data_IF_916772545245
#
_entry.id   IF_916772545245
#
_cell.length_a   1.000
_cell.length_b   1.000
_cell.length_c   1.000
_cell.angle_alpha   90.00
_cell.angle_beta   90.00
_cell.angle_gamma   90.00
#
_symmetry.space_group_name_H-M   'P 1'
#
loop_
_entity.id
_entity.type
_entity.pdbx_description
1 polymer ?
#
# COMPACT_ATOMS: atom_id res chain seq x y z
N UNK A 1 -4.33 -32.80 15.41
CA UNK A 1 -5.26 -32.37 14.28
C UNK A 1 -6.89 -32.38 14.98
N UNK A 2 -7.34 -31.45 15.52
CA UNK A 2 -8.91 -30.73 15.37
C UNK A 2 -9.46 -30.80 14.08
N UNK A 3 -10.51 -31.67 14.00
CA UNK A 3 -11.36 -31.51 13.05
C UNK A 3 -12.11 -30.63 12.83
N UNK A 4 -12.29 -30.28 10.91
CA UNK A 4 -12.75 -28.95 10.58
C UNK A 4 -14.39 -28.74 11.10
N UNK A 5 -14.93 -28.17 12.50
CA UNK A 5 -16.78 -28.16 11.83
C UNK A 5 -17.18 -28.20 10.71
N UNK A 6 -18.49 -28.78 10.55
CA UNK A 6 -19.25 -29.13 9.16
C UNK A 6 -19.81 -27.81 9.43
N UNK A 7 -19.45 -26.58 8.72
CA UNK A 7 -20.07 -25.28 8.98
C UNK A 7 -21.30 -25.39 7.30
N UNK A 8 -22.31 -25.00 8.26
CA UNK A 8 -23.61 -24.76 7.15
C UNK A 8 -23.22 -24.62 6.21
N UNK A 9 -23.64 -25.31 5.07
CA UNK A 9 -23.46 -24.72 3.37
C UNK A 9 -24.72 -24.13 2.84
N UNK A 10 -25.12 -22.73 3.43
CA UNK A 10 -26.39 -21.83 3.29
C UNK A 10 -25.81 -21.46 1.76
N UNK A 11 -24.79 -21.39 0.91
CA UNK A 11 -24.86 -21.11 -0.04
C UNK A 11 -25.74 -21.52 -1.07
N UNK A 12 -26.35 -20.80 -1.91
CA UNK A 12 -27.47 -20.66 -3.10
C UNK A 12 -26.59 -21.49 -3.70
N UNK A 13 -26.80 -22.69 -4.84
CA UNK A 13 -25.46 -23.34 -5.74
C UNK A 13 -25.35 -22.64 -6.52
N UNK A 14 -25.81 -21.41 -7.61
CA UNK A 14 -26.10 -20.93 -8.37
C UNK A 14 -24.66 -19.41 -8.52
N UNK A 15 -24.48 -19.56 -7.14
CA UNK A 15 -23.15 -18.34 -7.17
C UNK A 15 -22.06 -18.32 -7.48
N UNK A 16 -22.30 -18.08 -8.87
CA UNK A 16 -20.24 -18.13 -9.47
C UNK A 16 -19.23 -17.47 -8.49
N UNK A 17 -18.14 -18.36 -8.01
CA UNK A 17 -16.88 -17.52 -7.47
C UNK A 17 -15.99 -17.11 -8.08
N UNK A 18 -16.05 -16.17 -8.27
CA UNK A 18 -14.69 -15.11 -9.74
C UNK A 18 -13.96 -16.21 -9.49
N UNK A 19 -12.91 -16.12 -10.55
CA UNK A 19 -11.61 -16.64 -10.66
C UNK A 19 -10.40 -16.04 -10.04
N UNK A 20 -10.55 -14.73 -9.75
CA UNK A 20 -8.90 -14.03 -8.64
C UNK A 20 -9.87 -14.32 -6.95
N UNK A 21 -11.10 -14.43 -6.79
CA UNK A 21 -11.50 -15.09 -5.02
C UNK A 21 -10.68 -16.59 -5.10
N UNK A 22 -10.95 -17.64 -6.07
CA UNK A 22 -10.63 -18.75 -6.24
C UNK A 22 -9.33 -19.15 -5.86
N UNK A 23 -8.44 -17.99 -6.64
CA UNK A 23 -7.07 -18.02 -6.34
C UNK A 23 -6.80 -17.80 -4.97
N UNK A 24 -6.90 -16.40 -4.62
CA UNK A 24 -7.31 -16.35 -3.16
C UNK A 24 -7.30 -17.74 -1.95
N UNK A 25 -8.47 -18.26 -2.57
CA UNK A 25 -9.11 -19.27 -1.44
C UNK A 25 -8.16 -20.10 -1.70
N UNK A 26 -7.83 -20.81 -2.72
CA UNK A 26 -6.62 -22.11 -3.34
C UNK A 26 -5.69 -21.46 -2.21
N UNK A 27 -4.59 -20.38 -1.90
CA UNK A 27 -3.84 -20.41 -1.21
C UNK A 27 -4.51 -20.45 0.18
N UNK A 28 -5.56 -19.22 0.32
CA UNK A 28 -5.92 -19.67 2.21
C UNK A 28 -6.13 -21.04 2.57
N UNK A 29 -6.96 -21.49 1.44
CA UNK A 29 -7.10 -23.02 1.93
C UNK A 29 -6.09 -24.37 2.28
N UNK A 30 -5.10 -23.79 1.66
CA UNK A 30 -3.96 -24.87 1.68
C UNK A 30 -3.00 -24.63 2.67
N UNK A 31 -3.31 -23.59 3.74
CA UNK A 31 -2.44 -23.84 4.20
C UNK A 31 -2.70 -24.05 5.71
N UNK A 32 -1.54 -25.06 6.53
CA UNK A 32 -2.12 -24.81 7.90
C UNK A 32 -2.23 -24.18 8.99
N UNK A 33 -3.37 -24.22 9.71
CA UNK A 33 -3.81 -23.19 10.68
C UNK A 33 -3.04 -22.74 11.74
N UNK A 34 -2.63 -21.59 12.40
CA UNK A 34 -1.43 -21.51 13.38
C UNK A 34 -2.59 -20.62 14.04
N UNK A 35 -2.86 -21.14 15.19
CA UNK A 35 -3.44 -19.71 16.03
C UNK A 35 -3.03 -19.13 17.65
N UNK A 36 -3.12 -18.21 17.52
CA UNK A 36 -2.76 -17.19 18.39
C UNK A 36 -3.98 -17.00 19.05
N UNK A 37 -4.63 -17.72 20.37
CA UNK A 37 -6.18 -17.75 21.22
C UNK A 37 -6.85 -18.36 19.86
N UNK A 38 -7.90 -17.19 19.35
CA UNK A 38 -8.88 -17.23 18.58
C UNK A 38 -8.74 -17.25 16.98
N UNK A 39 -7.53 -16.28 16.71
CA UNK A 39 -7.10 -15.75 15.99
C UNK A 39 -5.83 -16.91 15.38
N UNK A 40 -6.26 -17.11 13.72
CA UNK A 40 -5.64 -17.73 12.84
C UNK A 40 -4.52 -16.66 11.87
N UNK A 41 -3.21 -16.71 11.92
CA UNK A 41 -2.21 -15.98 11.53
C UNK A 41 -1.25 -16.36 10.18
N UNK A 42 -1.96 -17.66 9.84
CA UNK A 42 -1.02 -18.51 8.96
C UNK A 42 -1.08 -17.88 7.89
N UNK A 43 -1.70 -17.17 7.11
CA UNK A 43 -1.72 -16.44 5.70
C UNK A 43 -1.22 -15.17 6.32
N UNK A 44 -1.21 -14.36 7.34
CA UNK A 44 -0.06 -13.53 7.85
C UNK A 44 1.55 -13.52 7.77
N UNK A 45 1.51 -14.85 8.27
CA UNK A 45 3.56 -14.96 8.14
C UNK A 45 3.64 -15.67 6.88
N UNK A 46 2.81 -16.55 6.30
CA UNK A 46 2.92 -17.16 4.72
C UNK A 46 3.46 -16.07 3.77
N UNK A 47 2.49 -14.59 4.22
CA UNK A 47 2.54 -13.38 3.37
C UNK A 47 3.83 -12.83 3.32
N UNK A 48 4.18 -12.44 5.06
CA UNK A 48 5.57 -11.97 5.31
C UNK A 48 6.82 -12.65 4.77
N UNK A 49 6.76 -13.99 4.39
CA UNK A 49 7.66 -15.00 4.22
C UNK A 49 7.71 -14.79 2.55
N UNK A 50 6.99 -14.66 1.87
CA UNK A 50 6.49 -14.67 0.40
C UNK A 50 7.23 -13.26 0.30
N UNK A 51 6.85 -12.10 0.78
CA UNK A 51 7.09 -10.48 0.48
C UNK A 51 8.84 -10.29 0.49
N UNK A 52 9.20 -11.10 1.52
CA UNK A 52 10.52 -11.31 2.22
C UNK A 52 11.37 -11.86 0.68
N UNK A 53 10.68 -12.69 0.41
CA UNK A 53 11.44 -13.65 -0.89
C UNK A 53 11.24 -12.59 -1.88
N UNK A 54 10.01 -11.72 -2.69
CA UNK A 54 10.18 -11.64 -3.23
C UNK A 54 11.04 -10.11 -3.75
N UNK A 55 11.60 -9.31 -2.31
CA UNK A 55 12.59 -8.20 -2.33
C UNK A 55 13.88 -8.82 -2.37
N UNK A 56 14.15 -10.30 -1.98
CA UNK A 56 16.12 -10.80 -2.17
C UNK A 56 15.75 -11.28 -3.55
N UNK A 57 14.88 -11.68 -4.19
CA UNK A 57 15.16 -11.89 -5.65
C UNK A 57 14.99 -10.75 -6.24
N UNK A 58 14.49 -9.37 -5.89
CA UNK A 58 14.66 -8.14 -6.38
C UNK A 58 15.91 -7.70 -6.16
N UNK A 59 16.65 -7.45 -4.98
CA UNK A 59 17.76 -7.48 -4.98
C UNK A 59 19.22 -8.30 -5.54
N UNK A 60 18.84 -9.31 -5.81
CA UNK A 60 19.57 -10.31 -6.34
C UNK A 60 19.41 -9.95 -7.83
N UNK A 61 18.07 -9.62 -8.52
CA UNK A 61 17.97 -9.27 -10.08
C UNK A 61 18.94 -8.18 -9.83
N UNK A 62 18.74 -6.81 -9.25
CA UNK A 62 19.26 -5.30 -9.45
C UNK A 62 20.75 -5.75 -9.50
N UNK A 63 21.38 -6.28 -8.43
CA UNK A 63 23.26 -6.46 -8.47
C UNK A 63 23.39 -7.36 -9.43
N UNK A 64 22.98 -8.76 -9.72
CA UNK A 64 23.44 -9.54 -10.59
C UNK A 64 23.14 -9.37 -12.43
N UNK A 65 22.28 -8.90 -12.61
CA UNK A 65 21.46 -8.19 -14.16
C UNK A 65 22.04 -6.89 -14.26
N UNK A 66 21.45 -5.93 -13.16
CA UNK A 66 21.04 -4.28 -13.34
C UNK A 66 22.50 -3.46 -13.28
N UNK A 67 23.48 -4.61 -12.47
CA UNK A 67 24.95 -4.37 -12.04
C UNK A 67 24.97 -2.84 -10.76
N UNK A 68 23.71 -2.93 -9.82
CA UNK A 68 23.24 -1.80 -8.96
C UNK A 68 24.39 -2.80 -7.88
N UNK A 69 24.98 -1.69 -6.82
CA UNK A 69 26.15 -2.04 -6.00
C UNK A 69 25.63 -3.02 -5.10
N UNK A 70 26.24 -3.97 -5.11
CA UNK A 70 25.90 -5.20 -3.28
C UNK A 70 26.21 -4.59 -2.20
N UNK A 71 25.40 -4.64 -1.60
CA UNK A 71 25.14 -4.41 0.41
C UNK A 71 24.89 -2.84 0.45
N UNK A 72 24.89 -2.16 -0.84
CA UNK A 72 24.16 -0.81 -0.48
C UNK A 72 22.93 -0.58 -0.05
N UNK A 73 23.06 0.37 1.05
CA UNK A 73 21.51 0.94 1.74
C UNK A 73 20.15 0.98 0.98
N UNK A 74 20.85 1.89 -0.31
CA UNK A 74 19.63 2.88 -1.73
C UNK A 74 19.41 1.23 -2.36
N UNK A 75 20.31 0.37 -2.52
CA UNK A 75 19.96 -0.49 -3.43
C UNK A 75 18.89 -1.59 -2.98
N UNK A 76 19.50 -1.94 -1.08
CA UNK A 76 18.00 -2.41 -0.52
C UNK A 76 16.91 -1.86 -0.10
N UNK A 77 17.04 -0.55 -0.53
CA UNK A 77 15.40 0.06 -0.45
C UNK A 77 14.67 -0.05 -1.89
N UNK A 78 15.70 0.22 -2.76
CA UNK A 78 14.79 0.07 -4.25
C UNK A 78 14.23 -1.26 -4.26
N UNK A 79 15.02 -2.43 -3.52
CA UNK A 79 14.42 -4.10 -3.60
C UNK A 79 13.20 -3.84 -3.03
N UNK A 80 13.53 -3.20 -2.14
CA UNK A 80 12.05 -3.44 -0.86
C UNK A 80 10.80 -2.94 -1.55
N UNK A 81 10.98 -1.44 -2.54
CA UNK A 81 9.91 -1.42 -3.24
C UNK A 81 9.37 -2.25 -4.41
N UNK A 82 10.08 -3.50 -4.98
CA UNK A 82 9.64 -4.15 -5.68
C UNK A 82 8.59 -5.22 -4.85
N UNK A 83 8.23 -5.51 -3.74
CA UNK A 83 7.93 -6.14 -2.33
C UNK A 83 6.55 -5.26 -2.46
N UNK A 84 6.64 -4.07 -2.09
CA UNK A 84 5.62 -3.51 -1.93
C UNK A 84 5.11 -3.08 -3.38
N UNK A 85 5.15 -3.17 -4.67
CA UNK A 85 4.97 -2.95 -5.75
C UNK A 85 3.64 -4.52 -6.07
N UNK A 86 4.55 -5.46 -5.49
CA UNK A 86 4.15 -6.82 -5.49
C UNK A 86 3.04 -6.93 -4.48
N UNK A 87 3.18 -6.91 -3.42
CA UNK A 87 2.12 -6.54 -2.37
C UNK A 87 0.67 -5.85 -2.75
N UNK A 88 0.90 -4.27 -3.15
CA UNK A 88 -0.17 -3.59 -3.77
C UNK A 88 -0.80 -4.04 -5.00
N UNK A 89 -0.50 -4.57 -5.97
CA UNK A 89 -0.68 -4.99 -7.44
C UNK A 89 -1.46 -6.29 -6.63
N UNK A 90 -1.11 -7.51 -6.01
CA UNK A 90 -2.07 -8.75 -5.69
C UNK A 90 -3.48 -8.36 -4.46
N UNK A 91 -2.83 -7.26 -3.87
CA UNK A 91 -3.94 -7.04 -3.05
C UNK A 91 -5.34 -6.31 -3.45
N UNK A 92 -4.81 -5.47 -4.80
CA UNK A 92 -5.82 -4.55 -5.09
C UNK A 92 -6.75 -5.21 -5.54
N UNK A 93 -6.32 -5.85 -6.65
CA UNK A 93 -7.19 -7.30 -7.59
C UNK A 93 -8.11 -7.95 -6.53
N UNK A 94 -7.18 -8.47 -5.49
CA UNK A 94 -8.42 -9.10 -4.42
C UNK A 94 -9.55 -8.35 -3.97
N UNK A 95 -8.83 -7.06 -3.83
CA UNK A 95 -10.02 -6.27 -2.96
C UNK A 95 -11.45 -5.49 -3.69
N UNK A 96 -10.58 -5.51 -5.43
CA UNK A 96 -11.52 -5.09 -6.20
C UNK A 96 -12.29 -6.07 -6.57
N UNK A 97 -11.96 -7.62 -6.80
CA UNK A 97 -12.95 -8.54 -6.52
C UNK A 97 -13.80 -8.46 -5.64
N UNK A 98 -13.60 -8.22 -4.59
CA UNK A 98 -14.44 -8.78 -3.18
C UNK A 98 -15.04 -7.50 -3.40
N UNK A 99 -14.90 -6.28 -3.82
CA UNK A 99 -16.15 -5.32 -3.87
C UNK A 99 -17.21 -5.53 -5.13
N UNK A 100 -17.00 -5.86 -6.07
CA UNK A 100 -17.17 -6.09 -7.45
C UNK A 100 -18.88 -7.39 -6.66
N UNK A 101 -17.92 -8.22 -5.85
CA UNK A 101 -18.97 -9.20 -5.13
C UNK A 101 -19.85 -9.00 -4.60
N UNK A 102 -19.43 -8.15 -3.44
CA UNK A 102 -20.50 -7.58 -2.27
C UNK A 102 -20.89 -6.21 -1.63
N UNK A 103 -21.93 -5.62 -1.70
CA UNK A 103 -22.29 -4.35 -1.51
C UNK A 103 -21.04 -3.68 -0.37
N UNK A 104 -20.56 -2.62 -0.40
CA UNK A 104 -19.77 -2.16 0.36
C UNK A 104 -21.09 -1.40 1.47
N UNK A 105 -20.61 -2.02 2.72
CA UNK A 105 -21.07 -1.90 3.87
C UNK A 105 -19.77 -2.23 5.17
N UNK A 106 -19.59 -0.58 5.27
CA UNK A 106 -18.29 0.00 6.09
C UNK A 106 -18.85 -0.72 7.83
N UNK A 107 -19.69 -1.33 8.18
CA UNK A 107 -19.81 -1.76 9.53
C UNK A 107 -20.81 -2.85 9.08
N UNK A 108 -20.86 -4.06 8.10
CA UNK A 108 -21.44 -5.20 8.31
C UNK A 108 -20.51 -6.06 9.01
N UNK A 109 -21.36 -7.39 9.55
CA UNK A 109 -20.19 -8.27 10.37
C UNK A 109 -19.80 -9.64 8.84
N UNK A 110 -19.07 -10.01 9.07
CA UNK A 110 -18.58 -11.12 8.53
C UNK A 110 -19.36 -12.38 8.02
N UNK A 111 -20.20 -12.37 9.38
CA UNK A 111 -21.13 -13.27 9.36
C UNK A 111 -22.59 -13.07 8.30
N UNK A 112 -22.37 -11.88 7.70
CA UNK A 112 -23.52 -11.88 6.85
C UNK A 112 -23.24 -11.97 5.53
N UNK A 113 -21.80 -11.89 5.24
CA UNK A 113 -21.51 -12.72 3.62
C UNK A 113 -21.50 -14.20 3.62
N UNK A 114 -21.60 -14.86 2.44
CA UNK A 114 -21.45 -16.47 1.90
C UNK A 114 -19.86 -16.61 2.81
N UNK A 115 -19.64 -18.15 3.19
CA UNK A 115 -18.88 -18.23 3.59
C UNK A 115 -17.30 -18.07 2.90
N UNK A 116 -17.32 -18.31 1.70
CA UNK A 116 -16.34 -18.21 0.84
C UNK A 116 -15.86 -16.76 0.75
N UNK A 117 -16.73 -15.56 1.02
CA UNK A 117 -16.64 -14.11 0.93
C UNK A 117 -16.07 -14.06 2.11
N UNK A 118 -16.39 -14.85 2.79
CA UNK A 118 -15.91 -14.37 4.41
C UNK A 118 -14.43 -14.83 4.51
N UNK A 119 -13.93 -15.82 4.04
CA UNK A 119 -12.65 -16.50 3.62
C UNK A 119 -11.74 -15.79 2.84
N UNK A 120 -12.36 -15.00 1.90
CA UNK A 120 -11.93 -14.21 1.07
C UNK A 120 -11.01 -12.70 1.64
N UNK A 121 -12.31 -12.13 2.19
CA UNK A 121 -11.64 -10.98 3.45
C UNK A 121 -11.01 -11.53 4.68
N UNK A 122 -10.90 -11.97 5.44
CA UNK A 122 -9.78 -12.85 6.08
C UNK A 122 -8.25 -13.21 5.41
N UNK A 123 -8.57 -13.75 4.01
CA UNK A 123 -7.07 -13.73 3.26
C UNK A 123 -6.57 -12.50 3.22
N UNK A 124 -7.38 -11.52 2.55
CA UNK A 124 -6.72 -10.26 2.22
C UNK A 124 -6.57 -9.18 3.68
N UNK A 125 -7.19 -9.48 4.72
CA UNK A 125 -6.61 -8.98 5.64
C UNK A 125 -5.60 -9.28 6.40
N UNK A 126 -5.50 -10.46 6.15
CA UNK A 126 -3.75 -11.24 6.88
C UNK A 126 -2.89 -10.40 5.55
N UNK A 127 -3.21 -11.10 4.35
CA UNK A 127 -2.18 -10.54 3.51
C UNK A 127 -1.34 -9.31 3.72
N UNK A 128 -2.02 -8.22 3.94
CA UNK A 128 -1.84 -6.76 3.61
C UNK A 128 -1.53 -7.09 5.36
N UNK A 129 -2.04 -7.30 6.27
CA UNK A 129 -1.02 -7.25 7.78
C UNK A 129 -0.30 -8.02 7.72
N UNK A 130 0.29 -9.80 6.85
CA UNK A 130 1.85 -9.83 6.44
C UNK A 130 2.94 -8.98 6.10
N UNK A 131 2.22 -8.01 5.00
CA UNK A 131 2.96 -6.90 4.50
C UNK A 131 3.41 -5.86 5.50
N UNK A 132 2.71 -5.65 6.17
CA UNK A 132 2.78 -4.87 6.98
C UNK A 132 3.77 -4.83 8.52
N UNK A 133 3.77 -6.27 8.52
CA UNK A 133 5.02 -6.98 9.55
C UNK A 133 6.06 -6.91 8.98
N UNK A 134 5.96 -7.59 6.96
CA UNK A 134 7.12 -7.81 7.16
C UNK A 134 8.01 -6.69 6.58
N UNK A 135 7.31 -5.30 6.15
CA UNK A 135 7.64 -4.39 6.04
C UNK A 135 8.44 -3.48 6.85
N UNK A 136 7.56 -3.50 8.07
CA UNK A 136 8.55 -3.00 9.41
C UNK A 136 9.49 -3.88 9.97
N UNK A 137 9.53 -5.38 10.08
CA UNK A 137 10.33 -5.94 10.43
C UNK A 137 11.86 -5.78 9.57
N UNK A 138 11.71 -5.70 8.17
CA UNK A 138 13.14 -5.40 7.32
C UNK A 138 13.31 -4.14 7.05
N UNK A 139 12.68 -3.19 6.55
CA UNK A 139 12.79 -1.77 6.70
C UNK A 139 13.18 -0.97 7.85
N UNK A 140 12.57 -1.40 9.00
CA UNK A 140 13.17 -0.76 10.00
C UNK A 140 14.36 -1.71 11.05
N UNK A 141 13.90 -2.75 11.47
CA UNK A 141 14.86 -3.85 12.25
C UNK A 141 15.56 -4.65 11.51
N UNK A 142 15.60 -4.75 10.19
CA UNK A 142 16.82 -5.52 9.98
C UNK A 142 17.54 -4.42 9.29
N UNK A 143 16.92 -3.58 8.58
CA UNK A 143 18.05 -2.50 8.29
C UNK A 143 18.69 -1.54 8.89
N UNK A 144 17.91 -0.87 9.82
CA UNK A 144 18.78 -0.36 10.72
C UNK A 144 19.06 -0.77 11.88
N UNK A 145 19.58 -2.69 12.06
CA UNK A 145 20.13 -3.10 12.77
C UNK A 145 21.93 -3.07 12.83
N UNK A 146 22.50 -2.38 13.54
CA UNK A 146 23.82 -2.76 13.66
C UNK A 146 24.28 -3.99 14.02
N UNK A 147 25.23 -4.66 13.35
CA UNK A 147 25.83 -5.56 13.70
C UNK A 147 27.07 -5.81 14.41
N UNK A 148 27.45 -4.65 14.73
CA UNK A 148 28.42 -4.08 15.90
C UNK A 148 28.29 -4.11 17.28
N UNK A 149 26.59 -3.35 17.52
CA UNK A 149 25.88 -2.94 18.42
C UNK A 149 24.08 -4.16 18.60
N UNK A 150 24.88 -5.20 18.94
CA UNK A 150 23.55 -6.12 18.31
C UNK A 150 22.34 -5.90 19.73
N UNK A 151 22.84 -4.81 20.68
CA UNK A 151 21.65 -5.17 21.73
C UNK A 151 21.11 -3.57 22.40
N UNK A 152 21.82 -2.47 21.07
CA UNK A 152 21.49 -0.85 20.97
C UNK A 152 20.19 -1.20 20.13
N UNK A 153 19.06 -0.11 20.56
CA UNK A 153 17.87 0.12 19.64
C UNK A 153 18.24 1.01 18.89
N UNK A 154 18.31 0.76 17.63
CA UNK A 154 18.36 1.61 16.30
C UNK A 154 17.67 3.04 16.81
N UNK A 155 18.70 3.89 16.15
CA UNK A 155 18.30 5.46 16.30
C UNK A 155 17.24 5.21 15.25
N UNK A 156 15.95 6.07 15.52
CA UNK A 156 14.99 5.97 14.84
C UNK A 156 14.91 7.90 14.53
N UNK A 157 14.81 8.25 13.09
CA UNK A 157 14.36 9.33 12.73
C UNK A 157 12.97 9.38 12.93
N UNK A 158 12.13 10.84 12.76
CA UNK A 158 11.15 10.99 12.18
C UNK A 158 10.26 10.28 11.58
N UNK A 159 10.67 10.03 10.71
CA UNK A 159 10.44 9.23 9.34
C UNK A 159 10.09 8.24 9.49
N UNK A 160 11.11 7.28 10.22
CA UNK A 160 10.99 5.70 10.66
C UNK A 160 10.21 5.92 11.68
N UNK A 161 9.86 6.61 12.71
CA UNK A 161 8.66 6.80 13.74
C UNK A 161 7.71 6.71 12.87
N UNK A 162 6.92 8.08 11.97
CA UNK A 162 5.67 7.96 11.14
C UNK A 162 5.26 6.31 10.65
N UNK A 163 6.27 5.52 9.69
CA UNK A 163 6.54 4.61 9.50
C UNK A 163 5.82 3.52 10.16
N UNK A 164 6.75 3.34 11.27
CA UNK A 164 6.27 2.27 12.12
C UNK A 164 4.69 2.46 12.94
N UNK A 165 4.47 4.03 13.34
CA UNK A 165 2.52 4.30 13.37
C UNK A 165 1.99 3.62 12.58
N UNK A 166 2.39 4.07 11.75
CA UNK A 166 1.71 3.44 10.04
C UNK A 166 1.50 1.98 10.05
N UNK A 167 2.37 1.27 10.36
CA UNK A 167 2.16 -0.18 10.26
C UNK A 167 2.35 -0.76 11.31
N UNK A 168 1.70 0.01 12.70
CA UNK A 168 1.32 -0.66 13.74
C UNK A 168 -0.14 -0.65 13.65
N UNK A 169 -0.74 0.86 13.49
CA UNK A 169 -1.89 1.34 13.49
C UNK A 169 -2.70 0.13 12.13
N UNK A 170 -2.17 0.18 11.06
CA UNK A 170 -3.02 -0.32 9.96
C UNK A 170 -2.96 -1.80 10.74
N UNK A 171 -2.11 -2.47 10.86
CA UNK A 171 -2.03 -3.92 11.34
C UNK A 171 -2.67 -4.14 12.47
N UNK A 172 -3.10 -3.59 13.68
CA UNK A 172 -4.32 -2.98 14.62
C UNK A 172 -5.74 -3.50 14.02
N UNK A 173 -5.88 -2.06 13.35
CA UNK A 173 -7.43 -2.21 12.91
C UNK A 173 -7.57 -3.31 11.52
N UNK A 174 -6.49 -4.05 10.84
CA UNK A 174 -7.36 -5.42 10.66
C UNK A 174 -7.25 -6.34 10.90
N UNK A 175 -6.27 -6.53 12.21
CA UNK A 175 -6.36 -7.84 12.92
C UNK A 175 -7.95 -7.39 13.75
N UNK A 176 -8.01 -6.20 14.39
CA UNK A 176 -9.13 -6.12 15.25
C UNK A 176 -10.74 -6.04 14.39
N UNK A 177 -10.49 -5.63 13.60
CA UNK A 177 -11.85 -6.14 12.03
C UNK A 177 -12.36 -7.75 12.60
N UNK A 178 -11.05 -8.51 12.58
CA UNK A 178 -11.04 -9.90 12.45
C UNK A 178 -11.21 -10.09 13.73
N UNK A 179 -10.45 -9.88 14.82
CA UNK A 179 -11.38 -10.08 16.27
C UNK A 179 -12.55 -10.06 16.16
N UNK A 180 -13.18 -8.55 15.96
CA UNK A 180 -14.52 -8.08 16.38
C UNK A 180 -15.26 -9.30 15.44
N UNK A 181 -15.40 -9.47 14.00
CA UNK A 181 -15.82 -10.44 12.96
C UNK A 181 -16.86 -9.04 12.42
N UNK A 182 -16.55 -7.82 12.40
CA UNK A 182 -17.41 -6.52 11.84
C UNK A 182 -15.63 -5.64 11.49
N UNK A 183 -16.68 -4.48 10.43
CA UNK A 183 -15.92 -3.30 10.34
C UNK A 183 -14.69 -3.92 8.97
N UNK A 184 -14.72 -5.24 8.42
CA UNK A 184 -14.06 -5.56 7.58
C UNK A 184 -13.96 -4.71 6.13
N UNK A 185 -15.18 -4.73 5.83
CA UNK A 185 -15.14 -3.63 4.70
C UNK A 185 -14.55 -2.21 4.54
N UNK A 186 -14.77 -1.68 5.82
CA UNK A 186 -13.69 -0.26 5.98
C UNK A 186 -12.60 -0.27 6.12
N UNK A 187 -11.88 -1.55 6.91
CA UNK A 187 -10.58 -1.96 6.69
C UNK A 187 -9.79 -2.26 5.53
N UNK A 188 -10.91 -2.88 4.84
CA UNK A 188 -10.75 -3.33 3.16
C UNK A 188 -10.74 -2.01 2.34
N UNK A 189 -11.76 -1.26 2.64
CA UNK A 189 -11.78 0.47 1.75
C UNK A 189 -10.37 0.89 1.92
N UNK A 190 -10.01 1.03 3.43
CA UNK A 190 -8.79 1.67 3.42
C UNK A 190 -7.57 1.68 2.76
N UNK A 191 -7.62 0.29 3.13
CA UNK A 191 -6.50 -0.80 1.91
C UNK A 191 -6.37 -0.30 0.72
N UNK A 192 -7.95 -0.08 -0.05
CA UNK A 192 -7.82 -0.23 -1.27
C UNK A 192 -7.59 1.01 -1.97
N UNK A 193 -7.96 2.26 -1.30
CA UNK A 193 -7.65 3.42 -1.35
C UNK A 193 -6.02 4.08 -0.90
N UNK A 194 -5.35 3.36 -0.57
CA UNK A 194 -4.15 3.25 0.10
C UNK A 194 -3.31 2.56 -0.94
N UNK A 195 -4.05 1.34 -1.29
CA UNK A 195 -3.11 0.68 -2.14
C UNK A 195 -3.15 1.31 -3.67
N UNK A 196 -3.88 1.70 -4.06
CA UNK A 196 -4.19 2.25 -5.73
C UNK A 196 -2.88 3.23 -5.91
N UNK A 197 -2.35 4.05 -5.01
CA UNK A 197 -1.26 4.63 -5.70
C UNK A 197 -0.12 4.18 -5.53
N UNK A 198 0.56 2.85 -4.24
CA UNK A 198 1.49 2.90 -4.02
C UNK A 198 2.78 1.77 -4.94
N UNK A 199 1.87 1.25 -6.11
CA UNK A 199 2.63 1.00 -7.25
C UNK A 199 3.32 2.31 -7.68
N UNK A 200 3.11 3.00 -8.19
CA UNK A 200 3.32 4.47 -8.56
C UNK A 200 4.14 5.10 -7.70
N UNK A 201 3.68 5.19 -6.19
CA UNK A 201 4.82 5.63 -5.32
C UNK A 201 6.26 5.12 -5.65
N UNK A 202 6.16 3.71 -5.51
CA UNK A 202 7.77 2.65 -4.97
C UNK A 202 8.03 2.96 -6.15
N UNK A 203 7.73 2.82 -7.85
CA UNK A 203 8.46 3.17 -8.88
C UNK A 203 8.92 4.15 -8.61
N UNK A 204 8.44 5.53 -8.46
CA UNK A 204 8.84 6.67 -8.12
C UNK A 204 10.16 6.73 -6.87
N UNK A 205 10.08 5.93 -5.84
CA UNK A 205 10.96 6.17 -5.20
C UNK A 205 11.94 5.50 -5.38
N UNK A 206 12.07 4.29 -6.27
CA UNK A 206 13.12 3.54 -7.36
C UNK A 206 13.98 4.50 -7.80
N UNK A 207 13.50 5.31 -9.08
CA UNK A 207 13.78 6.82 -9.45
C UNK A 207 14.47 7.42 -8.34
N UNK A 208 14.05 7.87 -7.85
CA UNK A 208 14.95 9.09 -6.80
C UNK A 208 16.27 8.29 -6.06
N UNK A 209 15.98 6.70 -6.48
CA UNK A 209 17.25 5.92 -5.62
C UNK A 209 18.75 5.71 -7.09
N UNK A 210 17.97 5.56 -8.26
CA UNK A 210 18.44 5.40 -9.18
C UNK A 210 19.04 6.60 -9.70
N UNK A 211 18.73 7.84 -9.75
CA UNK A 211 19.33 8.72 -9.99
C UNK A 211 20.23 9.43 -8.86
N UNK A 212 20.39 8.71 -8.01
CA UNK A 212 21.55 9.43 -6.74
C UNK A 212 22.98 8.16 -6.64
N UNK A 213 22.34 7.29 -8.04
CA UNK A 213 23.65 5.69 -8.21
C UNK A 213 24.35 6.24 -9.59
N UNK A 214 25.50 6.15 -9.26
CA UNK A 214 25.95 6.81 -10.51
C UNK A 214 25.87 5.88 -11.80
N UNK A 215 26.07 4.54 -11.36
CA UNK A 215 25.85 3.34 -12.59
C UNK A 215 24.16 3.20 -13.15
N UNK A 216 23.23 4.31 -12.61
CA UNK A 216 22.10 3.87 -12.80
C UNK A 216 21.66 5.14 -13.18
N UNK A 217 21.77 6.63 -12.98
CA UNK A 217 21.41 7.66 -13.69
C UNK A 217 21.68 7.77 -15.03
N UNK A 218 21.29 7.14 -15.96
CA UNK A 218 21.28 7.01 -17.09
C UNK A 218 19.77 8.19 -18.00
N UNK A 219 20.10 8.36 -19.59
CA UNK A 219 19.05 9.19 -19.83
C UNK A 219 17.91 8.64 -19.98
N UNK A 220 17.96 7.44 -20.13
CA UNK A 220 16.66 6.26 -20.11
C UNK A 220 15.87 6.97 -18.75
N UNK A 221 17.17 6.67 -17.33
CA UNK A 221 16.06 6.06 -16.29
C UNK A 221 15.18 7.54 -15.89
N UNK A 222 16.31 8.87 -16.44
CA UNK A 222 15.99 9.76 -16.10
C UNK A 222 14.86 10.48 -16.75
N UNK A 223 14.43 10.16 -18.10
CA UNK A 223 13.14 10.07 -18.29
C UNK A 223 12.10 9.28 -18.13
N UNK A 224 12.47 8.10 -17.78
CA UNK A 224 11.49 7.13 -16.94
C UNK A 224 10.99 7.65 -15.51
N UNK A 225 12.22 8.67 -14.72
CA UNK A 225 11.61 8.72 -13.30
C UNK A 225 11.01 10.19 -13.56
N UNK A 226 11.40 10.74 -14.44
CA UNK A 226 9.71 12.07 -14.74
C UNK A 226 8.52 12.17 -14.79
N UNK A 227 8.46 11.29 -16.08
CA UNK A 227 7.05 10.53 -16.50
C UNK A 227 6.97 9.70 -15.28
N UNK A 228 7.50 9.04 -14.03
CA UNK A 228 6.82 8.45 -13.32
C UNK A 228 6.01 9.08 -12.03
N UNK A 229 6.98 10.38 -11.68
CA UNK A 229 7.30 11.56 -10.65
C UNK A 229 5.92 11.79 -11.37
N UNK A 230 5.43 12.69 -12.40
CA UNK A 230 4.57 13.18 -12.59
C UNK A 230 2.72 12.09 -11.97
N UNK A 231 2.95 10.83 -13.14
CA UNK A 231 2.07 10.20 -13.07
C UNK A 231 2.06 9.83 -11.42
N UNK A 232 2.55 9.71 -10.37
CA UNK A 232 2.63 9.58 -9.03
C UNK A 232 2.30 10.82 -8.21
N UNK A 233 2.50 11.84 -8.82
CA UNK A 233 1.99 12.73 -8.15
C UNK A 233 0.29 13.36 -8.89
N UNK A 234 0.14 13.44 -9.44
CA UNK A 234 -1.60 13.39 -10.25
C UNK A 234 -1.97 11.86 -9.69
N UNK A 235 -2.24 10.73 -9.44
CA UNK A 235 -2.48 9.84 -8.73
C UNK A 235 -2.24 9.57 -7.43
N UNK A 236 -1.58 10.20 -6.93
CA UNK A 236 -1.64 10.46 -5.28
C UNK A 236 -2.63 11.30 -4.41
N UNK A 237 -2.45 12.67 -5.45
CA UNK A 237 -3.18 13.86 -5.11
C UNK A 237 -4.61 13.41 -5.51
N UNK A 238 -4.86 12.85 -6.56
CA UNK A 238 -6.69 12.45 -7.06
C UNK A 238 -7.03 11.64 -5.75
N UNK A 239 -6.67 10.50 -5.07
CA UNK A 239 -6.64 9.47 -4.39
C UNK A 239 -6.57 9.57 -2.73
N UNK A 240 -5.58 10.68 -2.39
CA UNK A 240 -5.39 10.88 -1.17
C UNK A 240 -5.89 12.19 -0.84
N UNK A 241 -6.31 13.25 -1.47
CA UNK A 241 -6.54 14.83 -1.77
C UNK A 241 -7.96 14.46 -1.60
N UNK A 242 -8.25 14.03 -3.54
CA UNK A 242 -9.31 13.91 -3.58
C UNK A 242 -11.14 12.94 -2.95
N UNK A 243 -10.19 11.79 -3.82
CA UNK A 243 -11.31 10.58 -3.32
C UNK A 243 -11.03 10.31 -1.94
N UNK A 244 -10.56 10.10 -1.36
CA UNK A 244 -10.32 9.18 0.06
C UNK A 244 -10.95 10.07 1.17
N UNK A 245 -11.37 11.40 1.75
CA UNK A 245 -11.62 12.38 2.05
C UNK A 245 -13.12 11.93 2.61
N UNK A 246 -13.70 12.29 1.55
CA UNK A 246 -15.16 11.82 1.20
C UNK A 246 -15.87 10.37 1.33
N UNK A 247 -15.14 9.37 1.03
CA UNK A 247 -15.21 7.96 1.30
C UNK A 247 -14.83 7.79 3.04
N UNK A 248 -14.35 8.53 3.62
CA UNK A 248 -13.60 8.38 4.94
C UNK A 248 -14.37 8.98 5.68
N UNK A 249 -15.52 9.97 5.28
CA UNK A 249 -16.51 10.67 5.77
C UNK A 249 -17.42 9.67 5.99
N UNK A 250 -18.09 8.92 4.83
CA UNK A 250 -18.79 7.82 4.94
C UNK A 250 -18.77 6.83 5.70
N UNK A 251 -17.38 6.28 5.88
CA UNK A 251 -16.91 5.04 6.63
C UNK A 251 -17.25 5.77 7.84
N UNK A 252 -16.64 6.76 8.75
CA UNK A 252 -16.76 7.52 9.75
C UNK A 252 -18.39 7.52 10.32
N UNK A 253 -19.19 8.05 9.23
CA UNK A 253 -20.94 8.01 9.90
C UNK A 253 -21.48 6.86 9.78
N UNK A 254 -20.65 6.03 9.09
CA UNK A 254 -21.47 4.56 9.02
C UNK A 254 -21.30 3.65 10.49
N UNK A 255 -20.35 3.93 11.09
CA UNK A 255 -19.18 2.91 12.07
C UNK A 255 -19.78 4.01 13.20
N UNK A 256 -19.57 5.09 13.34
CA UNK A 256 -20.18 6.33 14.27
C UNK A 256 -21.69 6.41 14.76
N UNK A 257 -22.38 6.62 13.52
CA UNK A 257 -23.40 7.57 13.61
C UNK A 257 -24.79 6.22 13.92
N UNK A 258 -24.43 5.55 12.94
CA UNK A 258 -25.53 4.58 12.46
C UNK A 258 -26.05 3.59 13.56
N UNK A 259 -27.04 3.16 13.61
CA UNK A 259 -27.55 2.18 14.24
C UNK A 259 -26.59 1.09 14.29
N UNK A 260 -26.69 0.52 13.26
CA UNK A 260 -25.73 -0.88 12.57
C UNK A 260 -24.49 -0.37 13.08
N UNK A 261 -23.43 0.49 12.97
CA UNK A 261 -22.37 0.54 13.38
C UNK A 261 -21.88 0.40 14.54
N UNK A 262 -23.29 1.41 14.97
CA UNK A 262 -23.16 1.01 17.34
C UNK A 262 -23.16 -0.09 17.65
N UNK A 263 -24.25 -1.42 17.40
CA UNK A 263 -24.63 -2.49 17.28
C UNK A 263 -23.72 -3.42 17.27
N UNK A 264 -22.89 -3.23 15.63
CA UNK A 264 -21.97 -4.38 15.56
C UNK A 264 -20.57 -4.05 16.29
N UNK A 265 -19.97 -2.76 16.68
CA UNK A 265 -18.93 -3.09 17.09
C UNK A 265 -18.81 -1.90 17.94
N UNK A 266 -18.12 -2.35 19.22
CA UNK A 266 -18.30 -1.64 20.27
C UNK A 266 -17.53 0.05 20.03
N UNK A 267 -18.82 1.00 21.19
CA UNK A 267 -18.11 2.44 20.68
C UNK A 267 -16.51 2.69 20.33
N UNK A 268 -15.82 2.01 22.17
CA UNK A 268 -14.87 2.79 22.08
C UNK A 268 -13.66 2.04 20.66
N UNK A 269 -13.82 1.16 20.24
CA UNK A 269 -13.50 0.57 18.55
C UNK A 269 -13.90 1.28 17.84
N UNK A 270 -15.07 1.65 17.48
CA UNK A 270 -15.30 2.67 16.53
C UNK A 270 -14.84 3.98 16.45
N UNK A 271 -14.39 4.63 17.79
CA UNK A 271 -13.75 5.92 18.09
C UNK A 271 -12.37 5.74 17.62
N UNK A 272 -11.65 4.35 18.32
CA UNK A 272 -9.78 4.00 17.71
C UNK A 272 -9.97 4.06 16.01
N UNK A 273 -11.00 3.22 15.69
CA UNK A 273 -10.81 3.35 14.41
C UNK A 273 -10.47 4.38 13.47
N UNK A 274 -11.97 5.35 13.57
CA UNK A 274 -12.07 6.53 13.29
C UNK A 274 -10.35 7.70 13.48
N UNK A 275 -9.33 7.36 14.69
CA UNK A 275 -8.62 8.11 14.64
C UNK A 275 -7.41 7.66 13.84
N UNK A 276 -7.38 6.25 13.53
CA UNK A 276 -6.61 5.61 12.92
C UNK A 276 -6.88 5.98 11.26
N UNK A 277 -8.15 5.83 11.08
CA UNK A 277 -8.42 6.28 9.53
C UNK A 277 -7.88 7.78 9.66
N UNK A 278 -8.68 8.85 10.00
CA UNK A 278 -7.71 9.83 9.85
C UNK A 278 -6.17 10.69 9.71
N UNK A 279 -5.90 9.62 10.86
CA UNK A 279 -4.44 9.98 11.43
C UNK A 279 -3.87 9.71 9.76
N UNK A 280 -3.58 8.61 9.54
CA UNK A 280 -3.72 8.15 7.53
C UNK A 280 -4.17 9.30 6.69
N UNK A 281 -5.29 9.56 6.78
CA UNK A 281 -5.42 10.86 5.87
C UNK A 281 -3.91 12.25 5.92
N UNK A 282 -4.16 12.78 7.38
CA UNK A 282 -3.56 13.90 7.74
C UNK A 282 -2.11 13.58 7.75
N UNK A 283 -1.62 12.70 8.14
CA UNK A 283 -0.14 11.88 7.99
C UNK A 283 0.07 11.94 6.38
N UNK A 284 -0.36 12.20 5.30
CA UNK A 284 -0.47 11.76 3.84
C UNK A 284 -0.07 13.47 3.46
N UNK A 285 -0.08 14.28 4.32
CA UNK A 285 -0.32 15.76 4.13
C UNK A 285 1.12 16.25 3.59
N UNK A 286 1.69 15.86 3.83
CA UNK A 286 3.18 16.26 3.75
C UNK A 286 3.64 15.18 2.46
N UNK A 287 3.24 14.49 1.46
CA UNK A 287 3.41 13.81 0.70
C UNK A 287 2.47 14.49 -0.23
N UNK A 288 1.16 14.84 -0.02
CA UNK A 288 0.15 15.40 -0.35
C UNK A 288 0.80 17.32 -1.36
N UNK A 289 1.68 17.78 -0.59
CA UNK A 289 2.59 19.26 -0.51
C UNK A 289 3.80 18.81 -1.56
N UNK A 290 3.90 17.62 -1.67
CA UNK A 290 5.64 17.46 -2.25
C UNK A 290 5.01 16.91 -3.91
N UNK A 291 3.83 16.11 -4.00
CA UNK A 291 3.37 16.12 -4.83
C UNK A 291 2.71 17.02 -6.06
N UNK A 292 1.87 18.12 -4.86
CA UNK A 292 1.83 19.49 -5.38
C UNK A 292 2.64 19.78 -6.07
N UNK A 293 3.93 20.11 -5.29
CA UNK A 293 5.33 20.89 -6.14
C UNK A 293 5.49 20.25 -7.27
N UNK A 294 5.51 18.89 -7.45
CA UNK A 294 6.17 18.14 -8.74
C UNK A 294 5.44 18.57 -10.16
N UNK A 295 3.96 18.59 -9.44
CA UNK A 295 2.50 18.77 -10.35
C UNK A 295 2.67 20.51 -11.21
N UNK A 296 2.82 21.46 -10.54
CA UNK A 296 3.31 22.95 -10.56
C UNK A 296 4.76 22.97 -10.87
N UNK A 297 5.69 22.23 -10.60
CA UNK A 297 6.78 22.47 -11.51
C UNK A 297 6.83 21.56 -12.80
N UNK A 298 5.97 20.65 -13.28
CA UNK A 298 5.56 20.77 -14.24
C UNK A 298 4.90 21.37 -15.45
N UNK A 299 3.71 21.95 -14.58
CA UNK A 299 2.92 22.91 -15.69
C UNK A 299 3.61 23.66 -15.71
N UNK A 300 4.49 24.53 -14.67
CA UNK A 300 5.17 25.61 -15.30
C UNK A 300 6.42 25.70 -16.48
N UNK A 301 6.78 23.98 -16.22
CA UNK A 301 7.70 24.08 -17.30
C UNK A 301 7.19 23.58 -18.60
N UNK A 302 6.19 23.73 -18.76
CA UNK A 302 5.58 23.31 -20.32
C UNK A 302 4.84 24.48 -20.84
N UNK A 303 4.54 24.76 -19.95
CA UNK A 303 3.73 26.63 -19.94
C UNK A 303 4.55 27.96 -20.45
N UNK A 304 6.10 27.84 -19.66
CA UNK A 304 6.58 28.99 -20.23
C UNK A 304 7.85 28.29 -21.18
N UNK A 305 8.27 27.09 -21.18
CA UNK A 305 9.42 26.93 -22.92
C UNK A 305 7.83 26.91 -23.85
N UNK A 306 6.94 26.63 -23.63
CA UNK A 306 5.96 26.99 -25.00
C UNK A 306 5.27 28.66 -25.39
N UNK A 307 6.00 29.21 -24.79
CA UNK A 307 5.59 30.78 -24.59
C UNK A 307 6.67 31.56 -25.02
N UNK A 308 7.85 31.21 -25.16
CA UNK A 308 8.98 31.85 -25.69
C UNK A 308 9.57 31.96 -27.43
N UNK A 309 8.74 31.58 -27.99
CA UNK A 309 8.90 31.28 -29.06
C UNK A 309 8.42 32.13 -30.50
N UNK A 310 7.31 33.07 -29.77
CA UNK A 310 6.53 33.99 -30.62
C UNK A 310 6.59 35.52 -30.89
N UNK A 311 7.97 36.01 -30.18
CA UNK A 311 8.30 37.49 -30.47
C UNK A 311 9.90 37.19 -31.08
N UNK A 312 10.50 36.27 -31.89
CA UNK A 312 11.46 36.44 -32.74
C UNK A 312 11.57 37.07 -34.37
N UNK A 313 10.73 38.16 -34.48
CA UNK A 313 10.42 38.19 -35.63
C UNK A 313 11.35 39.69 -36.19
N UNK A 314 12.42 39.40 -36.49
CA UNK A 314 13.02 39.83 -37.62
C UNK A 314 13.82 41.12 -36.89
N UNK A 315 14.70 41.37 -36.57
CA UNK A 315 15.83 42.59 -37.77
C UNK A 315 17.36 42.34 -37.51
N UNK A 316 17.73 41.69 -38.90
CA UNK A 316 18.60 41.67 -39.52
C UNK A 316 19.77 42.67 -39.58
N UNK A 317 21.01 42.88 -38.46
CA UNK A 317 21.70 44.03 -38.75
C UNK A 317 22.83 43.12 -39.30
N UNK A 318 23.49 43.02 -40.43
CA UNK A 318 24.65 43.52 -41.40
C UNK A 318 25.07 44.57 -40.16
N UNK A 319 26.52 44.30 -39.90
CA UNK A 319 28.14 45.00 -39.71
C UNK A 319 29.39 44.28 -39.83
N UNK A 320 29.44 44.06 -40.57
CA UNK A 320 30.89 44.00 -41.19
C UNK A 320 31.71 45.06 -40.53
N UNK A 321 32.79 45.16 -39.44
CA UNK A 321 34.30 45.88 -39.73
C UNK A 321 35.18 45.18 -39.20
N UNK A 322 36.35 44.74 -39.91
CA UNK A 322 37.63 44.92 -39.07
C UNK A 322 37.95 43.84 -37.94
#
# INVERSE_FOLDING_TARGET
MTAKSSVKNDANPSQKIPFVAQCWLSVYNSLFTIKIGNLDIAMTLVSACFLATVRFIAEYVMVTYFGWPAGDTLTKQAAASCGSICHSTLLCIGLITAFQTQRCDPAARMDESPHWWQQLANALLQFCTGYMVYDAVINILYLRWDPQHPFQIPVLNDDDILFLVHHIMTSTYMTLSRVIQAGHMSAMTCMLLGELTNPLHNLFMMGEVAMKLDCCNGPMAQRSHAIISVAFAAMYNLFRAIISPPIFVVVSYCLLVTKKGRTNVPLWINILWNFMIWAVVFGSGSWIAKCNGILMDFVSTQFFANGGDETGGGQTRVETEL
#
